data_IF_159522551307
#
_entry.id   IF_159522551307
#
_cell.length_a   1.000
_cell.length_b   1.000
_cell.length_c   1.000
_cell.angle_alpha   90.00
_cell.angle_beta   90.00
_cell.angle_gamma   90.00
#
_symmetry.space_group_name_H-M   'P 1'
#
loop_
_entity.id
_entity.type
_entity.pdbx_description
1 polymer ?
#
# COMPACT_ATOMS: atom_id res chain seq x y z
N UNK A 1 19.43 -1.66 6.23
CA UNK A 1 19.57 -2.57 6.30
C UNK A 1 18.34 -3.35 6.93
N UNK A 2 17.24 -3.99 6.59
CA UNK A 2 16.04 -4.26 7.69
C UNK A 2 16.50 -5.59 8.60
N UNK A 3 16.56 -5.27 10.14
CA UNK A 3 16.54 -6.13 10.85
C UNK A 3 15.28 -7.48 10.98
N UNK A 4 14.91 -8.47 11.19
CA UNK A 4 14.26 -10.01 11.32
C UNK A 4 13.67 -9.18 12.18
N UNK A 5 12.09 -8.90 11.84
CA UNK A 5 10.99 -8.94 12.93
C UNK A 5 10.96 -10.27 13.73
N UNK A 6 10.85 -9.28 15.34
CA UNK A 6 10.99 -10.03 16.84
C UNK A 6 9.80 -11.36 16.56
N UNK A 7 9.99 -11.85 17.45
CA UNK A 7 8.93 -12.86 17.71
C UNK A 7 7.68 -12.29 18.05
N UNK A 8 6.51 -12.30 16.72
CA UNK A 8 5.49 -11.14 17.03
C UNK A 8 4.47 -11.83 16.30
N UNK A 9 3.06 -11.74 16.11
CA UNK A 9 2.00 -11.76 15.14
C UNK A 9 2.33 -11.58 14.15
N UNK A 10 2.91 -10.03 13.98
CA UNK A 10 3.34 -10.18 12.13
C UNK A 10 4.90 -10.77 11.77
N UNK A 11 4.42 -10.80 10.25
CA UNK A 11 6.20 -11.18 9.62
C UNK A 11 6.88 -10.38 8.94
N UNK A 12 6.29 -8.74 9.52
CA UNK A 12 6.45 -7.67 8.58
C UNK A 12 8.12 -6.97 9.28
N UNK A 13 9.54 -7.23 9.04
CA UNK A 13 10.27 -6.24 9.90
C UNK A 13 10.04 -5.10 10.38
N UNK A 14 10.22 -4.79 11.47
CA UNK A 14 10.22 -3.28 12.36
C UNK A 14 11.40 -2.16 11.66
N UNK A 15 10.82 -0.85 11.17
CA UNK A 15 12.08 0.15 10.78
C UNK A 15 11.65 1.11 10.62
N UNK A 16 12.54 2.01 10.33
CA UNK A 16 11.45 3.87 10.19
C UNK A 16 12.31 4.14 8.89
N UNK A 17 11.73 4.70 8.15
CA UNK A 17 12.32 4.96 7.01
C UNK A 17 12.63 6.43 6.78
N UNK A 18 12.03 7.08 8.20
CA UNK A 18 12.36 9.01 8.30
C UNK A 18 11.74 9.49 7.15
N UNK A 19 10.37 9.18 7.02
CA UNK A 19 9.98 9.75 5.83
C UNK A 19 10.12 9.87 4.25
N UNK A 20 10.80 8.98 4.49
CA UNK A 20 11.30 8.31 2.76
C UNK A 20 10.29 7.43 2.10
N UNK A 21 9.86 8.03 0.95
CA UNK A 21 8.43 7.46 0.37
C UNK A 21 8.60 7.56 -0.94
N UNK A 22 8.68 6.70 -1.87
CA UNK A 22 8.91 6.10 -3.37
C UNK A 22 7.60 6.91 -4.36
N UNK A 23 7.90 8.02 -4.41
CA UNK A 23 6.81 8.87 -5.74
C UNK A 23 5.96 8.32 -6.37
N UNK A 24 6.86 6.93 -7.01
CA UNK A 24 6.52 6.14 -8.30
C UNK A 24 5.65 4.82 -7.82
N UNK A 25 5.44 4.67 -6.66
CA UNK A 25 5.09 3.28 -6.11
C UNK A 25 3.66 3.52 -6.40
N UNK A 26 2.59 4.32 -6.42
CA UNK A 26 1.17 4.36 -6.99
C UNK A 26 0.97 3.74 -8.37
N UNK A 27 2.16 4.40 -9.37
CA UNK A 27 2.18 4.30 -10.31
C UNK A 27 2.42 2.64 -10.73
N UNK A 28 3.23 1.63 -10.00
CA UNK A 28 3.79 0.80 -10.64
C UNK A 28 2.71 -0.30 -9.46
N UNK A 29 2.03 -0.20 -8.76
CA UNK A 29 1.37 -1.06 -8.40
C UNK A 29 -0.13 -0.80 -9.17
N UNK A 30 -0.54 0.48 -9.72
CA UNK A 30 -1.43 0.44 -10.61
C UNK A 30 -1.02 -0.33 -11.59
N UNK A 31 -0.32 -0.73 -12.11
CA UNK A 31 0.78 -1.49 -13.33
C UNK A 31 0.48 -2.68 -13.42
N UNK A 32 0.82 -3.23 -12.08
CA UNK A 32 0.21 -4.93 -11.66
C UNK A 32 -1.03 -5.06 -11.66
N UNK A 33 -2.22 -4.31 -11.74
CA UNK A 33 -3.45 -4.92 -12.44
C UNK A 33 -3.85 -4.84 -13.60
N UNK A 34 -2.64 -5.54 -14.50
CA UNK A 34 -2.78 -5.32 -15.92
C UNK A 34 -4.42 -6.06 -16.29
N UNK A 35 -4.72 -6.87 -15.67
CA UNK A 35 -5.35 -8.12 -16.20
C UNK A 35 -6.69 -7.73 -15.68
N UNK A 36 -7.21 -6.64 -14.76
CA UNK A 36 -8.50 -5.71 -14.23
C UNK A 36 -8.90 -7.36 -13.26
N UNK A 37 -8.27 -7.34 -12.24
CA UNK A 37 -8.67 -8.05 -10.96
C UNK A 37 -10.53 -7.80 -10.20
N UNK A 38 -10.85 -8.98 -10.08
CA UNK A 38 -12.39 -8.17 -9.74
C UNK A 38 -12.64 -7.73 -7.96
N UNK A 39 -11.19 -8.19 -7.32
CA UNK A 39 -10.94 -7.13 -5.94
C UNK A 39 -9.64 -7.23 -6.03
N UNK A 40 -9.05 -6.57 -5.19
CA UNK A 40 -7.94 -5.86 -4.60
C UNK A 40 -7.49 -5.52 -3.73
N UNK A 41 -6.75 -6.34 -3.02
CA UNK A 41 -6.00 -6.15 -1.49
C UNK A 41 -5.56 -5.34 -1.55
N UNK A 42 -5.40 -3.66 -0.70
CA UNK A 42 -4.23 -3.06 -0.65
C UNK A 42 -4.35 -3.15 0.96
N UNK A 43 -2.91 -3.19 1.23
CA UNK A 43 -2.37 -3.33 2.52
C UNK A 43 -0.86 -1.97 2.55
N UNK A 44 -0.78 -1.76 4.17
CA UNK A 44 0.68 -0.43 4.12
C UNK A 44 1.26 -1.15 5.90
N UNK A 45 2.49 -0.79 5.75
CA UNK A 45 3.25 -0.49 6.99
C UNK A 45 2.57 0.38 7.61
N UNK A 46 2.81 0.76 8.95
CA UNK A 46 2.44 1.70 9.40
C UNK A 46 3.70 2.98 9.29
N UNK A 47 3.23 3.95 9.58
CA UNK A 47 3.87 5.15 8.52
C UNK A 47 3.61 6.36 9.52
N UNK A 48 4.09 5.87 11.03
CA UNK A 48 3.86 7.56 11.70
C UNK A 48 5.11 8.31 11.11
N UNK A 49 6.12 7.82 10.59
CA UNK A 49 7.04 9.04 10.44
C UNK A 49 6.91 9.89 9.37
N UNK A 50 5.36 9.76 8.85
CA UNK A 50 4.75 10.93 8.04
C UNK A 50 3.68 11.49 8.75
N UNK A 51 3.25 12.91 8.19
CA UNK A 51 2.52 13.48 9.01
C UNK A 51 1.23 12.91 8.83
N UNK A 52 0.77 12.73 7.61
CA UNK A 52 -0.87 11.93 7.26
C UNK A 52 -0.62 10.62 7.35
N UNK A 53 0.44 9.47 7.77
CA UNK A 53 0.16 8.70 8.15
C UNK A 53 0.59 7.50 6.73
N UNK A 54 0.96 8.25 5.55
CA UNK A 54 0.86 7.70 4.08
C UNK A 54 -0.57 7.71 3.19
N UNK A 55 -1.65 8.42 4.03
CA UNK A 55 -3.22 8.51 3.89
C UNK A 55 -3.15 9.31 2.56
N UNK A 56 -2.20 10.17 1.78
CA UNK A 56 -2.72 10.56 0.33
C UNK A 56 -1.64 9.62 -0.74
N UNK A 57 -0.92 8.63 -0.09
CA UNK A 57 0.42 7.79 -0.51
C UNK A 57 -0.79 6.67 -1.37
N UNK A 58 -1.78 6.28 -0.01
CA UNK A 58 -2.62 5.17 -0.48
C UNK A 58 -4.07 5.72 -0.94
N UNK A 59 -4.01 7.00 -1.05
CA UNK A 59 -5.25 7.16 -1.97
C UNK A 59 -5.03 7.11 -3.78
N UNK A 60 -3.45 7.93 -3.53
CA UNK A 60 -3.27 7.96 -5.20
C UNK A 60 -2.76 6.62 -5.42
N UNK A 61 -3.17 5.66 -4.54
CA UNK A 61 -2.57 4.00 -5.52
C UNK A 61 -4.40 3.68 -5.58
N UNK A 62 -5.36 4.18 -4.72
CA UNK A 62 -6.71 3.41 -5.05
C UNK A 62 -7.74 4.03 -6.00
N UNK A 63 -7.47 5.38 -6.63
CA UNK A 63 -8.07 6.26 -7.57
C UNK A 63 -7.83 5.69 -9.03
N UNK A 64 -6.94 5.57 -9.35
CA UNK A 64 -6.35 4.84 -10.84
C UNK A 64 -7.33 3.79 -11.44
N UNK A 65 -6.87 3.22 -9.89
CA UNK A 65 -7.67 1.31 -10.90
C UNK A 65 -8.99 1.75 -10.85
N UNK A 66 -10.31 2.51 -10.06
CA UNK A 66 -11.59 2.53 -10.15
C UNK A 66 -11.44 3.47 -11.07
N UNK A 67 -10.64 4.15 -11.74
CA UNK A 67 -10.90 4.61 -13.15
C UNK A 67 -10.76 3.93 -14.43
N UNK A 68 -9.77 2.59 -14.36
CA UNK A 68 -9.17 1.83 -15.45
C UNK A 68 -10.07 0.81 -15.51
N UNK A 69 -10.37 0.52 -14.19
CA UNK A 69 -11.46 -0.76 -13.80
C UNK A 69 -12.27 -0.57 -12.99
N UNK A 70 -13.41 -0.23 -13.35
CA UNK A 70 -14.75 0.20 -12.35
C UNK A 70 -15.04 -1.21 -11.67
N UNK A 71 -15.13 -1.58 -12.20
CA UNK A 71 -15.95 -3.33 -11.75
C UNK A 71 -14.52 -3.78 -10.57
N UNK A 72 -13.49 -2.73 -10.50
CA UNK A 72 -12.73 -3.94 -9.60
C UNK A 72 -12.97 -3.21 -7.99
N UNK A 73 -13.54 -4.20 -7.47
CA UNK A 73 -13.22 -3.86 -5.77
C UNK A 73 -12.09 -3.56 -5.27
N UNK A 74 -11.58 -2.39 -4.55
CA UNK A 74 -10.95 -2.30 -3.47
C UNK A 74 -11.49 -2.21 -2.30
N UNK A 75 -10.46 -3.53 -1.28
CA UNK A 75 -10.63 -3.37 0.53
C UNK A 75 -9.24 -3.35 0.58
N UNK A 76 -9.72 -3.10 2.44
CA UNK A 76 -8.48 -3.72 2.99
C UNK A 76 -8.49 -4.69 3.92
N UNK A 77 -7.78 -5.63 4.51
CA UNK A 77 -7.66 -6.85 4.85
C UNK A 77 -8.50 -7.17 5.29
N UNK A 78 -9.35 -6.26 6.41
CA UNK A 78 -10.52 -6.09 7.63
C UNK A 78 -11.88 -5.93 7.03
N UNK A 79 -11.66 -5.42 5.84
CA UNK A 79 -13.07 -5.26 5.04
C UNK A 79 -13.96 -6.43 4.66
#
# INVERSE_FOLDING_TARGET
MSAPAPPGFCSVNTGNPKGWLDPQEPRTRQSRAVDGPKYVVLTSVNRDDLPEGGASHYAEVVRPPKAKFPETAVGAPDT
#
